data_IF_862408578384
#
_entry.id   IF_862408578384
#
_cell.length_a   1.000
_cell.length_b   1.000
_cell.length_c   1.000
_cell.angle_alpha   90.00
_cell.angle_beta   90.00
_cell.angle_gamma   90.00
#
_symmetry.space_group_name_H-M   'P 1'
#
loop_
_entity.id
_entity.type
_entity.pdbx_description
1 polymer ?
#
# COMPACT_ATOMS: atom_id res chain seq x y z
N UNK A 1 11.13 -4.50 25.68
CA UNK A 1 10.99 -3.28 24.66
C UNK A 1 9.38 -3.79 24.23
N UNK A 2 8.28 -2.99 24.23
CA UNK A 2 7.20 -3.23 23.70
C UNK A 2 7.12 -3.29 22.04
N UNK A 3 7.26 -4.40 21.10
CA UNK A 3 7.13 -4.67 19.93
C UNK A 3 5.45 -5.18 19.44
N UNK A 4 5.45 -4.44 18.41
CA UNK A 4 4.18 -5.41 18.05
C UNK A 4 4.13 -6.80 17.69
N UNK A 5 3.49 -7.36 17.56
CA UNK A 5 3.41 -9.05 17.73
C UNK A 5 3.72 -9.50 16.22
N UNK A 6 5.18 -10.08 16.21
CA UNK A 6 5.35 -9.89 14.47
C UNK A 6 3.85 -10.68 13.51
N UNK A 7 3.08 -11.73 14.26
CA UNK A 7 1.64 -12.31 14.00
C UNK A 7 0.58 -10.73 13.53
N UNK A 8 1.19 -9.82 14.21
CA UNK A 8 0.33 -8.61 13.84
C UNK A 8 1.01 -7.72 12.81
N UNK A 9 2.24 -7.87 12.77
CA UNK A 9 2.68 -7.15 11.68
C UNK A 9 2.40 -7.94 9.97
N UNK A 10 2.38 -9.09 10.65
CA UNK A 10 1.82 -10.09 9.11
C UNK A 10 0.53 -9.80 8.84
N UNK A 11 -0.35 -9.35 9.66
CA UNK A 11 -1.69 -9.25 9.30
C UNK A 11 -1.66 -8.21 9.25
N UNK A 12 -1.22 -6.61 9.46
CA UNK A 12 -1.62 -5.32 8.93
C UNK A 12 -1.26 -5.31 7.48
N UNK A 13 0.25 -6.37 7.30
CA UNK A 13 1.06 -5.97 5.91
C UNK A 13 -0.53 -6.84 5.23
N UNK A 14 -0.87 -7.94 5.19
CA UNK A 14 -1.45 -8.50 4.56
C UNK A 14 -3.13 -7.44 3.87
N UNK A 15 -3.33 -6.89 5.37
CA UNK A 15 -4.85 -6.18 5.13
C UNK A 15 -4.27 -5.17 4.19
N UNK A 16 -3.09 -4.52 4.58
CA UNK A 16 -3.01 -3.17 3.77
C UNK A 16 -2.52 -3.54 2.38
N UNK A 17 -2.15 -4.38 1.87
CA UNK A 17 -1.85 -4.89 0.40
C UNK A 17 -3.38 -5.61 0.05
N UNK A 18 -4.03 -6.17 0.40
CA UNK A 18 -5.29 -6.04 0.37
C UNK A 18 -6.48 -5.30 -0.36
N UNK A 19 -6.41 -4.40 0.57
CA UNK A 19 -6.84 -2.81 0.10
C UNK A 19 -6.50 -2.26 -0.45
N UNK A 20 -5.60 -2.44 -0.93
CA UNK A 20 -4.57 -1.62 -2.03
C UNK A 20 -4.60 -2.28 -3.33
N UNK A 21 -4.61 -3.13 -3.48
CA UNK A 21 -4.93 -4.32 -4.52
C UNK A 21 -6.19 -4.48 -4.95
N UNK A 22 -7.18 -5.06 -3.68
CA UNK A 22 -8.53 -4.70 -4.06
C UNK A 22 -9.28 -3.29 -5.42
N UNK A 23 -8.76 -2.16 -4.71
CA UNK A 23 -8.86 -0.98 -5.29
C UNK A 23 -8.64 -0.95 -6.78
N UNK A 24 -7.40 -1.09 -6.66
CA UNK A 24 -6.56 -1.09 -7.85
C UNK A 24 -6.95 -2.15 -9.35
N UNK A 25 -7.22 -3.47 -8.63
CA UNK A 25 -8.03 -4.47 -9.65
C UNK A 25 -9.61 -3.82 -9.51
N UNK A 26 -10.39 -2.87 -8.94
CA UNK A 26 -11.87 -2.55 -9.20
C UNK A 26 -11.25 -1.38 -10.06
N UNK A 27 -10.21 -0.45 -10.25
CA UNK A 27 -10.12 0.29 -11.13
C UNK A 27 -9.78 -0.06 -12.61
N UNK A 28 -8.58 -1.34 -12.56
CA UNK A 28 -8.60 -2.10 -13.68
C UNK A 28 -9.77 -2.22 -14.13
N UNK A 29 -10.73 -3.04 -13.96
CA UNK A 29 -12.41 -3.71 -14.55
C UNK A 29 -12.77 -2.19 -15.01
N UNK A 30 -13.01 -1.26 -14.54
CA UNK A 30 -13.08 -0.20 -15.05
C UNK A 30 -12.32 0.90 -15.99
N UNK A 31 -11.29 0.86 -16.47
CA UNK A 31 -10.12 1.19 -17.15
C UNK A 31 -10.13 0.66 -18.26
N UNK A 32 -9.86 -0.98 -18.34
CA UNK A 32 -9.87 -1.60 -19.55
C UNK A 32 -11.25 -1.21 -20.55
N UNK A 33 -12.00 -1.86 -19.90
CA UNK A 33 -13.19 -1.39 -21.19
C UNK A 33 -14.33 -0.01 -21.40
N UNK A 34 -13.41 0.88 -20.33
CA UNK A 34 -14.24 2.08 -20.49
C UNK A 34 -13.50 3.52 -20.96
N UNK A 35 -11.82 3.39 -20.31
CA UNK A 35 -10.94 4.51 -20.38
C UNK A 35 -9.96 4.57 -21.49
N UNK A 36 -9.50 3.13 -21.53
CA UNK A 36 -8.56 2.44 -22.70
C UNK A 36 -8.58 2.77 -23.95
N UNK A 37 -10.34 2.50 -24.53
CA UNK A 37 -10.70 2.85 -25.86
C UNK A 37 -11.39 4.44 -26.28
N UNK A 38 -10.94 5.43 -24.83
CA UNK A 38 -11.62 6.31 -25.84
C UNK A 38 -10.10 7.16 -24.99
N UNK A 39 -9.38 7.23 -24.18
CA UNK A 39 -8.03 7.60 -23.80
C UNK A 39 -6.63 7.34 -24.08
N UNK A 40 -7.08 6.26 -24.71
CA UNK A 40 -5.51 5.43 -25.02
C UNK A 40 -4.90 5.08 -23.36
N UNK A 41 -3.98 4.09 -23.82
CA UNK A 41 -3.80 3.18 -22.58
C UNK A 41 -3.25 4.21 -21.47
N UNK A 42 -1.92 4.95 -22.24
CA UNK A 42 -0.73 5.88 -21.37
C UNK A 42 -1.32 6.95 -20.52
N UNK A 43 -2.86 7.48 -21.22
CA UNK A 43 -3.60 8.43 -20.75
C UNK A 43 -4.73 7.59 -19.74
N UNK A 44 -5.21 6.83 -19.54
CA UNK A 44 -5.74 5.71 -19.08
C UNK A 44 -5.19 5.59 -17.41
N UNK A 45 -3.82 5.05 -17.64
CA UNK A 45 -2.98 4.64 -16.62
C UNK A 45 -2.88 5.96 -15.59
N UNK A 46 -2.34 7.06 -16.59
CA UNK A 46 -1.81 8.04 -15.36
C UNK A 46 -3.28 9.16 -15.06
N UNK A 47 -4.33 9.03 -15.00
CA UNK A 47 -5.12 9.28 -14.39
C UNK A 47 -5.43 8.61 -13.25
N UNK A 48 -5.60 7.12 -13.40
CA UNK A 48 -5.73 6.47 -12.09
C UNK A 48 -4.50 6.47 -11.09
N UNK A 49 -3.69 6.70 -11.44
CA UNK A 49 -2.30 7.03 -10.54
C UNK A 49 -3.03 7.91 -9.32
N UNK A 50 -3.49 9.63 -9.63
CA UNK A 50 -3.53 10.26 -8.48
C UNK A 50 -4.66 9.74 -7.32
N UNK A 51 -5.63 9.14 -8.27
CA UNK A 51 -6.89 8.35 -6.98
C UNK A 51 -6.29 7.51 -6.66
N UNK A 52 -5.34 6.28 -6.78
CA UNK A 52 -4.37 5.35 -6.14
C UNK A 52 -3.77 5.97 -5.01
N UNK A 53 -3.25 6.83 -5.41
CA UNK A 53 -2.63 7.93 -4.40
C UNK A 53 -3.32 8.68 -2.87
N UNK A 54 -4.47 8.85 -3.38
CA UNK A 54 -5.11 9.15 -1.99
C UNK A 54 -5.66 7.73 -1.33
N UNK A 55 -5.92 6.47 -2.33
CA UNK A 55 -6.27 5.47 -1.40
C UNK A 55 -5.64 5.18 -0.57
N UNK A 56 -3.99 4.94 -1.29
CA UNK A 56 -2.83 4.23 -0.33
C UNK A 56 -2.68 5.38 0.70
N UNK A 57 -3.11 6.60 0.84
CA UNK A 57 -3.02 7.80 2.12
C UNK A 57 -4.04 7.34 2.91
N UNK A 58 -4.99 7.22 2.28
CA UNK A 58 -6.17 6.66 3.55
C UNK A 58 -5.58 5.20 3.85
N UNK A 59 -5.65 4.30 3.20
CA UNK A 59 -5.30 2.88 4.22
C UNK A 59 -4.00 2.84 4.69
N UNK A 60 -2.91 3.67 4.85
CA UNK A 60 -1.81 3.57 5.65
C UNK A 60 -2.19 4.36 6.90
N UNK A 61 -3.10 5.42 6.48
CA UNK A 61 -3.91 5.92 7.76
C UNK A 61 -4.72 5.24 8.78
N UNK A 62 -4.97 3.91 8.04
CA UNK A 62 -6.23 3.03 9.02
C UNK A 62 -5.15 2.69 9.47
N UNK A 63 -4.10 1.66 8.71
CA UNK A 63 -3.25 0.57 9.54
C UNK A 63 -2.28 1.78 10.27
N UNK A 64 -2.08 3.05 10.29
CA UNK A 64 -1.29 3.52 11.45
C UNK A 64 -2.07 3.45 12.31
N UNK A 65 -3.02 3.73 12.29
CA UNK A 65 -4.43 4.33 13.77
C UNK A 65 -4.46 2.69 14.44
N UNK A 66 -4.18 1.73 13.62
CA UNK A 66 -4.78 0.37 14.16
C UNK A 66 -3.20 -0.44 14.91
N UNK A 67 -1.72 0.08 13.92
CA UNK A 67 -0.67 0.24 15.14
C UNK A 67 -0.59 0.85 16.39
N UNK A 68 -0.97 2.14 16.40
CA UNK A 68 -1.24 2.61 17.55
C UNK A 68 -2.16 2.36 18.61
N UNK A 69 -3.36 1.89 18.21
CA UNK A 69 -4.08 1.12 18.93
C UNK A 69 -3.41 -0.18 19.95
N UNK A 70 -2.73 -0.92 19.13
CA UNK A 70 -2.20 -2.34 19.83
C UNK A 70 -0.52 -2.20 20.91
N UNK A 71 -0.13 -0.44 21.09
CA UNK A 71 0.79 0.01 21.83
C UNK A 71 1.14 0.79 22.55
N UNK A 72 -0.83 0.91 23.17
CA UNK A 72 -0.79 1.70 24.39
C UNK A 72 -0.80 0.72 25.96
N UNK A 73 0.45 0.06 25.42
CA UNK A 73 0.99 -0.76 26.95
C UNK A 73 2.46 -0.10 27.79
N UNK A 74 2.56 0.75 28.79
CA UNK A 74 3.12 1.18 29.25
C UNK A 74 4.83 1.36 28.60
N UNK A 75 4.72 2.42 28.00
CA UNK A 75 6.21 3.04 27.53
C UNK A 75 6.25 4.23 27.53
N UNK A 76 7.50 5.12 27.99
CA UNK A 76 8.45 5.72 27.71
C UNK A 76 7.89 6.75 26.43
N UNK A 77 7.31 8.00 26.41
CA UNK A 77 6.87 8.79 24.88
C UNK A 77 8.16 8.90 23.83
N UNK A 78 9.28 9.24 24.55
CA UNK A 78 10.82 9.36 22.95
C UNK A 78 10.71 8.12 22.55
N UNK A 79 10.91 6.94 23.21
CA UNK A 79 11.35 5.37 22.48
C UNK A 79 9.97 5.16 21.85
N UNK A 80 8.93 5.31 22.46
CA UNK A 80 7.31 4.99 21.73
C UNK A 80 7.43 5.71 19.90
N UNK A 81 8.38 6.50 19.99
CA UNK A 81 8.02 7.43 18.60
C UNK A 81 9.36 6.81 17.54
N UNK A 82 10.21 6.13 17.56
CA UNK A 82 11.04 5.64 16.83
C UNK A 82 10.31 4.04 16.74
N UNK A 83 10.00 3.26 17.50
CA UNK A 83 9.17 2.28 17.52
C UNK A 83 8.58 2.43 16.45
N UNK A 84 7.29 2.88 16.72
CA UNK A 84 6.25 3.34 15.53
C UNK A 84 6.56 3.53 14.06
N UNK A 85 7.54 4.34 14.20
CA UNK A 85 8.32 4.47 12.72
C UNK A 85 8.55 3.30 11.66
N UNK A 86 9.88 2.80 12.81
CA UNK A 86 10.24 0.98 12.46
C UNK A 86 9.46 0.01 12.05
N UNK A 87 8.31 0.02 12.99
CA UNK A 87 7.58 -0.52 12.97
C UNK A 87 6.24 -0.76 11.61
N UNK A 88 6.14 0.57 11.23
CA UNK A 88 5.14 1.44 10.33
C UNK A 88 6.06 1.06 9.10
N UNK A 89 7.35 1.05 9.11
CA UNK A 89 8.16 1.17 7.29
C UNK A 89 8.28 -0.85 7.46
N UNK A 90 8.71 -1.59 8.45
CA UNK A 90 8.56 -2.68 8.19
C UNK A 90 6.66 -3.02 7.80
N UNK A 91 6.05 -2.53 8.00
CA UNK A 91 4.66 -3.17 7.59
C UNK A 91 4.33 -2.67 6.40
N UNK A 92 5.46 -1.98 5.88
CA UNK A 92 4.75 -1.24 4.71
C UNK A 92 5.96 -2.00 3.22
N UNK A 93 7.32 -2.22 3.73
CA UNK A 93 7.91 -2.57 3.33
C UNK A 93 7.42 -4.77 3.17
N UNK A 94 6.85 -4.90 3.95
CA UNK A 94 6.50 -6.52 3.65
C UNK A 94 4.95 -6.13 3.13
N UNK A 95 4.21 -5.45 2.66
CA UNK A 95 3.15 -5.26 2.15
C UNK A 95 3.51 -4.99 0.65
N UNK A 96 4.66 -4.20 0.61
CA UNK A 96 5.45 -3.88 -0.96
C UNK A 96 5.55 -5.68 -1.35
N UNK A 97 6.21 -6.29 -0.54
CA UNK A 97 6.45 -7.78 -1.24
C UNK A 97 5.47 -8.74 -1.61
N UNK A 98 4.31 -8.57 -0.94
CA UNK A 98 3.13 -9.19 -0.86
C UNK A 98 2.64 -8.54 -2.66
N UNK A 99 2.75 -7.30 -2.12
CA UNK A 99 1.76 -6.83 -3.53
C UNK A 99 2.12 -6.83 -4.68
N UNK A 100 3.63 -6.99 -4.87
CA UNK A 100 4.27 -7.75 -6.12
C UNK A 100 4.14 -8.86 -6.43
N UNK A 101 4.41 -9.60 -5.27
CA UNK A 101 4.11 -11.57 -5.03
C UNK A 101 2.74 -11.37 -6.05
N UNK A 102 1.48 -10.66 -5.40
CA UNK A 102 0.06 -10.96 -6.35
C UNK A 102 0.48 -10.35 -7.65
N UNK A 103 0.86 -9.37 -7.81
CA UNK A 103 0.47 -8.49 -8.96
C UNK A 103 1.36 -9.25 -10.30
N UNK A 104 2.21 -9.52 -9.84
CA UNK A 104 3.53 -10.42 -10.59
C UNK A 104 3.05 -11.51 -10.61
N UNK A 105 2.53 -12.30 -9.68
CA UNK A 105 1.77 -14.14 -9.88
C UNK A 105 0.71 -13.45 -10.55
N UNK A 106 -0.64 -12.33 -10.97
CA UNK A 106 -1.67 -12.53 -11.69
C UNK A 106 -1.10 -12.22 -12.67
N UNK A 107 0.02 -11.11 -13.29
CA UNK A 107 0.93 -11.42 -14.48
C UNK A 107 1.20 -12.60 -15.16
N UNK A 108 1.81 -12.86 -14.59
CA UNK A 108 2.26 -14.21 -15.01
C UNK A 108 1.63 -15.21 -15.30
N UNK A 109 -0.06 -15.64 -14.07
CA UNK A 109 -0.86 -16.38 -14.45
C UNK A 109 -1.65 -16.18 -15.63
N UNK A 110 -1.51 -15.09 -16.22
CA UNK A 110 -2.41 -14.57 -17.04
C UNK A 110 -1.92 -14.94 -18.36
N UNK A 111 -0.87 -14.66 -18.75
CA UNK A 111 0.24 -14.82 -19.43
C UNK A 111 0.78 -16.19 -20.26
N UNK A 112 0.56 -16.64 -18.62
CA UNK A 112 0.73 -18.68 -19.19
C UNK A 112 1.31 -19.12 -19.88
N UNK A 113 -0.04 -18.48 -21.18
CA UNK A 113 -0.32 -19.70 -22.31
C UNK A 113 0.16 -18.78 -23.78
N UNK A 114 0.55 -17.86 -23.27
CA UNK A 114 0.39 -16.63 -24.79
C UNK A 114 2.15 -16.64 -24.61
N UNK A 115 3.28 -17.24 -23.95
CA UNK A 115 4.28 -17.32 -24.34
C UNK A 115 5.22 -16.49 -23.43
N UNK A 116 4.64 -15.11 -22.93
CA UNK A 116 4.93 -14.11 -22.09
C UNK A 116 4.97 -13.92 -21.09
N UNK A 117 4.97 -14.86 -20.21
CA UNK A 117 4.81 -14.99 -18.76
C UNK A 117 6.09 -14.73 -17.96
N UNK A 118 7.17 -14.02 -17.76
CA UNK A 118 8.12 -13.80 -16.66
C UNK A 118 7.71 -12.61 -16.36
N UNK A 119 8.02 -12.87 -15.21
CA UNK A 119 8.06 -11.43 -14.09
C UNK A 119 9.24 -10.20 -14.52
N UNK A 120 10.18 -10.43 -15.55
CA UNK A 120 10.92 -9.47 -16.30
C UNK A 120 9.90 -9.36 -17.11
N UNK A 121 9.01 -9.85 -17.86
CA UNK A 121 8.26 -8.73 -18.99
C UNK A 121 7.25 -8.54 -18.46
N UNK A 122 6.57 -8.10 -17.45
CA UNK A 122 6.14 -7.35 -16.56
C UNK A 122 7.15 -5.89 -16.55
N UNK A 123 7.87 -6.36 -15.76
CA UNK A 123 8.88 -4.72 -15.32
C UNK A 123 9.48 -4.23 -17.16
N UNK A 124 9.27 -5.14 -18.19
CA UNK A 124 10.03 -4.02 -19.36
C UNK A 124 8.69 -4.11 -19.99
N UNK A 125 8.29 -4.32 -20.40
CA UNK A 125 6.25 -4.05 -20.54
C UNK A 125 5.71 -3.14 -20.37
N UNK A 126 6.22 -2.42 -19.38
CA UNK A 126 5.83 -1.12 -19.33
C UNK A 126 5.45 0.33 -19.91
N UNK A 127 4.54 0.84 -20.04
CA UNK A 127 4.83 2.26 -20.50
C UNK A 127 6.11 2.61 -20.06
N UNK A 128 7.30 3.43 -20.59
CA UNK A 128 8.25 4.18 -20.36
C UNK A 128 7.73 5.36 -19.12
N UNK A 129 6.96 5.78 -19.30
CA UNK A 129 6.10 6.96 -18.23
C UNK A 129 5.11 6.85 -17.48
N UNK A 130 4.03 5.97 -17.94
CA UNK A 130 3.24 5.36 -16.91
C UNK A 130 3.41 4.46 -15.58
N UNK A 131 4.77 3.76 -16.58
CA UNK A 131 5.73 2.84 -15.38
C UNK A 131 6.26 3.63 -14.59
N UNK A 132 7.31 4.66 -15.11
CA UNK A 132 8.04 4.98 -14.20
C UNK A 132 7.24 5.71 -12.89
N UNK A 133 6.17 6.21 -13.04
CA UNK A 133 5.13 6.82 -12.03
C UNK A 133 4.63 6.01 -11.32
N UNK A 134 4.57 4.59 -12.04
CA UNK A 134 3.97 3.71 -10.68
C UNK A 134 5.07 3.13 -10.01
N UNK A 135 6.24 2.87 -10.42
CA UNK A 135 7.68 2.76 -9.69
C UNK A 135 7.91 3.85 -8.49
N UNK A 136 7.43 5.15 -8.67
CA UNK A 136 7.45 6.11 -7.66
C UNK A 136 6.66 5.86 -6.97
N UNK A 137 5.17 5.50 -7.06
CA UNK A 137 4.11 5.10 -6.16
C UNK A 137 4.30 3.85 -5.53
N UNK A 138 4.96 2.85 -6.16
CA UNK A 138 5.17 1.70 -5.20
C UNK A 138 6.20 2.14 -4.31
N UNK A 139 7.38 2.66 -4.31
CA UNK A 139 8.35 3.99 -3.73
C UNK A 139 7.35 4.23 -2.03
N UNK A 140 6.85 5.32 -2.57
CA UNK A 140 5.58 5.69 -1.97
C UNK A 140 4.70 5.29 -1.44
N UNK A 141 4.48 4.28 -1.17
CA UNK A 141 3.34 3.34 -0.85
C UNK A 141 4.08 2.34 0.39
N UNK A 142 5.62 1.84 0.20
CA UNK A 142 6.01 1.28 1.22
C UNK A 142 6.44 1.90 2.25
N UNK A 143 6.69 3.76 1.97
CA UNK A 143 7.04 4.72 2.94
C UNK A 143 5.71 5.16 4.08
N UNK A 144 4.96 5.43 2.95
CA UNK A 144 3.67 5.65 3.85
C UNK A 144 3.02 5.17 5.15
N UNK A 145 3.18 4.15 5.48
CA UNK A 145 2.87 3.82 6.46
C UNK A 145 3.93 4.13 8.27
N UNK A 146 4.77 3.91 7.68
CA UNK A 146 5.87 5.12 8.48
C UNK A 146 5.94 5.90 8.70
N UNK A 147 5.59 6.94 7.49
CA UNK A 147 5.38 8.78 7.92
C UNK A 147 4.09 8.65 8.76
N UNK A 148 2.98 8.20 8.08
CA UNK A 148 1.60 7.81 9.18
C UNK A 148 1.65 7.49 9.94
N UNK A 149 2.18 6.78 10.06
CA UNK A 149 2.39 6.34 12.31
C UNK A 149 2.52 7.27 12.92
N UNK A 150 3.27 8.73 12.82
CA UNK A 150 3.30 10.07 13.28
C UNK A 150 2.17 10.93 13.09
N UNK A 151 1.49 11.43 11.98
CA UNK A 151 0.76 12.58 12.14
C UNK A 151 -0.59 12.23 11.70
N UNK A 152 -1.35 11.05 11.46
CA UNK A 152 -2.64 10.76 10.94
C UNK A 152 -3.70 11.16 12.24
N UNK A 153 -4.14 12.48 11.72
CA UNK A 153 -5.17 13.20 12.86
C UNK A 153 -6.31 12.52 13.12
N UNK A 154 -7.10 11.26 12.30
CA UNK A 154 -8.31 10.56 12.03
C UNK A 154 -7.91 9.19 13.62
N UNK A 155 -6.62 8.94 13.75
CA UNK A 155 -6.26 8.26 15.22
C UNK A 155 -6.27 8.86 16.21
N UNK A 156 -6.05 10.20 16.70
CA UNK A 156 -5.87 11.03 17.62
C UNK A 156 -7.27 11.52 18.25
N UNK A 157 -8.55 11.61 17.40
CA UNK A 157 -9.80 11.58 17.86
C UNK A 157 -10.72 10.11 18.79
N UNK A 158 -9.72 9.17 18.56
CA UNK A 158 -10.32 8.13 19.38
C UNK A 158 -9.94 7.85 20.18
N UNK A 159 -8.12 8.26 20.79
CA UNK A 159 -7.59 7.96 22.13
C UNK A 159 -7.93 9.44 23.00
N UNK A 160 -8.61 10.70 22.72
CA UNK A 160 -8.86 11.53 23.27
C UNK A 160 -10.17 11.59 24.39
N UNK A 161 -11.20 10.67 23.83
CA UNK A 161 -12.58 10.29 24.28
C UNK A 161 -12.37 9.80 25.55
N UNK A 162 -11.46 9.47 26.33
CA UNK A 162 -11.53 8.46 27.69
C UNK A 162 -11.74 9.12 28.44
N UNK A 163 -11.50 11.04 28.55
CA UNK A 163 -12.16 11.69 30.29
C UNK A 163 -12.77 12.87 29.89
N UNK A 164 -13.89 12.39 30.09
CA UNK A 164 -14.88 12.56 31.04
C UNK A 164 -15.33 11.90 32.45
#
# INVERSE_FOLDING_TARGET
>A
MPHIAPTQILRLSILYTLLIFASGFLFALVRIPLLEPHLGQRYAELVEMPFMGIIMWKAAGITATRVRLQHDTHTPIEGKILNLKWEGFAVGLLALTWFLLIEGGVYTWMHRNDGGGSWMDWVWGRDPVAGAVFFAMLGWFAVLPGIMGWGWPGGRARLGGGIK
#
